data_IF_811340090986
#
_entry.id   IF_811340090986
#
_cell.length_a   1.000
_cell.length_b   1.000
_cell.length_c   1.000
_cell.angle_alpha   90.00
_cell.angle_beta   90.00
_cell.angle_gamma   90.00
#
_symmetry.space_group_name_H-M   'P 1'
#
loop_
_entity.id
_entity.type
_entity.pdbx_description
1 polymer ?
#
# COMPACT_ATOMS: atom_id res chain seq x y z
N UNK A 1 -4.65 -20.57 8.76
CA UNK A 1 -4.19 -19.14 8.98
C UNK A 1 -5.09 -18.58 9.50
N UNK A 2 -4.56 -17.52 10.17
CA UNK A 2 -5.11 -16.60 11.01
C UNK A 2 -5.71 -15.24 10.08
N UNK A 3 -7.26 -15.58 10.27
CA UNK A 3 -7.67 -14.47 9.39
C UNK A 3 -7.38 -12.99 10.38
N UNK A 4 -6.91 -12.24 10.04
CA UNK A 4 -6.46 -11.45 11.23
C UNK A 4 -6.77 -9.91 10.34
N UNK A 5 -8.11 -9.71 9.94
CA UNK A 5 -8.82 -8.62 10.07
C UNK A 5 -8.18 -7.27 10.01
N UNK A 6 -7.81 -6.56 9.36
CA UNK A 6 -6.54 -5.93 9.19
C UNK A 6 -8.01 -4.39 9.36
N UNK A 7 -7.79 -3.86 10.40
CA UNK A 7 -8.42 -2.18 10.90
C UNK A 7 -8.40 -0.94 9.23
N UNK A 8 -9.90 -1.13 8.83
CA UNK A 8 -9.53 -0.39 7.32
C UNK A 8 -9.50 -0.95 6.26
N UNK A 9 -9.54 -2.05 6.20
CA UNK A 9 -9.02 -2.53 5.11
C UNK A 9 -10.08 -3.85 4.49
N UNK A 10 -10.65 -2.96 3.62
CA UNK A 10 -11.88 -3.14 2.68
C UNK A 10 -12.28 -3.93 1.59
N UNK A 11 -10.73 -4.19 1.22
CA UNK A 11 -10.90 -4.94 -0.28
C UNK A 11 -11.67 -5.98 -0.35
N UNK A 12 -12.25 -6.00 -1.79
CA UNK A 12 -13.31 -6.72 -2.13
C UNK A 12 -14.78 -6.89 -1.35
N UNK A 13 -14.75 -6.14 -0.59
CA UNK A 13 -16.34 -5.92 0.45
C UNK A 13 -16.89 -4.55 -0.68
N UNK A 14 -17.99 -5.47 0.19
CA UNK A 14 -19.96 -4.13 -0.10
C UNK A 14 -19.41 -3.02 0.26
N UNK A 15 -18.23 -2.33 1.30
CA UNK A 15 -18.30 -1.18 1.43
C UNK A 15 -17.49 -0.39 0.52
N UNK A 16 -16.62 -1.19 -0.55
CA UNK A 16 -15.63 0.16 -1.63
C UNK A 16 -16.92 0.21 -2.22
N UNK A 17 -16.85 1.53 -2.67
CA UNK A 17 -17.42 2.13 -3.82
C UNK A 17 -17.14 1.54 -5.24
N UNK A 18 -17.73 1.47 -6.08
CA UNK A 18 -17.48 1.05 -7.59
C UNK A 18 -16.32 2.31 -7.89
N UNK A 19 -15.06 2.04 -8.90
CA UNK A 19 -14.54 2.87 -9.42
C UNK A 19 -14.88 3.46 -10.71
N UNK A 20 -15.07 4.73 -10.71
CA UNK A 20 -15.78 5.40 -12.04
C UNK A 20 -15.12 4.76 -13.49
N UNK A 21 -13.84 3.96 -12.97
CA UNK A 21 -12.62 4.09 -14.28
C UNK A 21 -13.10 2.02 -14.01
N UNK A 22 -13.64 1.74 -16.04
CA UNK A 22 -13.50 0.12 -16.16
C UNK A 22 -12.55 -0.55 -16.77
N UNK A 23 -13.11 -1.83 -16.75
CA UNK A 23 -11.22 -2.85 -17.36
C UNK A 23 -11.03 -1.93 -18.45
N UNK A 24 -11.45 -1.10 -19.36
CA UNK A 24 -10.67 -0.88 -20.57
C UNK A 24 -9.86 -0.05 -20.19
N UNK A 25 -10.21 0.75 -19.18
CA UNK A 25 -9.48 2.42 -19.22
C UNK A 25 -8.14 1.61 -18.44
N UNK A 26 -7.97 0.58 -17.50
CA UNK A 26 -7.18 -0.38 -17.19
C UNK A 26 -6.12 -0.96 -17.79
N UNK A 27 -6.73 -1.31 -19.10
CA UNK A 27 -5.83 -2.07 -20.08
C UNK A 27 -5.25 -1.28 -20.86
N UNK A 28 -5.93 0.03 -21.19
CA UNK A 28 -5.43 1.59 -21.91
C UNK A 28 -4.05 1.52 -20.88
N UNK A 29 -4.43 1.94 -19.69
CA UNK A 29 -3.46 2.29 -18.93
C UNK A 29 -2.07 1.49 -18.75
N UNK A 30 -2.50 0.08 -18.71
CA UNK A 30 -1.27 -1.04 -18.63
C UNK A 30 0.01 -0.93 -19.71
N UNK A 31 -0.82 -0.52 -20.85
CA UNK A 31 -0.08 -0.42 -22.52
C UNK A 31 -0.05 0.51 -22.28
N UNK A 32 -0.28 1.65 -21.87
CA UNK A 32 0.89 3.10 -21.44
C UNK A 32 1.83 2.84 -20.75
N UNK A 33 1.96 2.27 -19.66
CA UNK A 33 2.98 1.71 -18.64
C UNK A 33 3.54 0.95 -19.41
N UNK A 34 3.73 0.30 -20.20
CA UNK A 34 3.86 -0.98 -20.88
C UNK A 34 4.12 -2.46 -20.10
N UNK A 35 3.42 -2.58 -19.18
CA UNK A 35 3.03 -3.26 -18.27
C UNK A 35 2.21 -4.84 -19.27
N UNK A 36 2.80 -5.73 -19.26
CA UNK A 36 2.47 -6.97 -20.16
C UNK A 36 2.31 -8.08 -19.22
N UNK A 37 2.54 -9.27 -20.05
CA UNK A 37 2.29 -10.55 -19.43
C UNK A 37 3.09 -11.34 -18.51
N UNK A 38 4.88 -10.11 -19.22
CA UNK A 38 6.27 -10.84 -18.53
C UNK A 38 6.11 -10.26 -17.18
N UNK A 39 5.32 -8.45 -17.01
CA UNK A 39 5.25 -7.76 -15.63
C UNK A 39 4.79 -8.45 -14.74
N UNK A 40 3.34 -9.51 -15.34
CA UNK A 40 2.21 -9.88 -13.92
C UNK A 40 3.71 -11.09 -13.58
N UNK A 41 4.32 -11.90 -14.73
CA UNK A 41 4.85 -13.14 -14.48
C UNK A 41 5.66 -12.06 -13.21
N UNK A 42 6.67 -11.65 -13.29
CA UNK A 42 7.69 -11.19 -12.73
C UNK A 42 7.11 -10.26 -11.32
N UNK A 43 6.01 -9.60 -11.49
CA UNK A 43 5.14 -9.12 -9.86
C UNK A 43 4.71 -10.33 -9.21
N UNK A 44 4.61 -11.54 -9.38
CA UNK A 44 3.93 -12.48 -8.75
C UNK A 44 5.47 -13.05 -7.95
N UNK A 45 6.14 -13.13 -8.86
CA UNK A 45 7.57 -13.91 -7.91
C UNK A 45 8.17 -12.73 -6.83
N UNK A 46 7.87 -11.28 -7.66
CA UNK A 46 8.33 -10.38 -6.31
C UNK A 46 7.51 -10.50 -5.11
N UNK A 47 6.45 -11.25 -5.41
CA UNK A 47 5.34 -10.94 -4.01
C UNK A 47 5.93 -12.00 -3.24
N UNK A 48 6.13 -13.51 -4.12
CA UNK A 48 6.84 -14.30 -3.22
C UNK A 48 8.02 -14.39 -2.81
N UNK A 49 9.17 -13.40 -3.38
CA UNK A 49 10.01 -13.13 -2.50
C UNK A 49 10.53 -11.76 -1.10
N UNK A 50 8.87 -11.05 -1.88
CA UNK A 50 8.94 -9.94 -0.27
C UNK A 50 8.39 -10.43 0.71
N UNK A 51 7.44 -11.76 0.26
CA UNK A 51 6.93 -12.30 1.47
C UNK A 51 6.78 -11.99 2.92
N UNK A 52 8.21 -12.71 3.10
CA UNK A 52 8.85 -12.85 4.55
C UNK A 52 9.56 -11.30 4.65
N UNK A 53 9.84 -10.34 3.86
CA UNK A 53 10.70 -9.44 4.49
C UNK A 53 9.77 -8.11 4.32
N UNK A 54 8.37 -8.01 4.29
CA UNK A 54 7.27 -7.30 4.76
C UNK A 54 7.90 -5.88 5.70
N UNK A 55 8.61 -6.73 7.17
CA UNK A 55 8.35 -5.55 7.91
C UNK A 55 9.90 -4.59 7.45
N UNK A 56 10.63 -5.33 7.22
CA UNK A 56 12.05 -4.68 7.01
C UNK A 56 11.47 -3.73 5.82
N UNK A 57 10.85 -4.03 4.75
CA UNK A 57 10.06 -3.28 3.70
C UNK A 57 9.66 -1.49 4.10
N UNK A 58 8.98 -1.89 4.93
CA UNK A 58 8.05 -1.18 5.85
C UNK A 58 9.16 0.13 6.75
N UNK A 59 10.40 -0.56 7.32
CA UNK A 59 10.99 0.42 8.33
C UNK A 59 11.74 0.98 7.68
N UNK A 60 12.73 0.84 6.45
CA UNK A 60 13.02 1.32 5.17
C UNK A 60 12.32 2.74 4.85
N UNK A 61 11.04 2.44 4.31
CA UNK A 61 10.37 3.69 3.79
C UNK A 61 9.80 4.34 4.84
N UNK A 62 9.45 4.13 5.98
CA UNK A 62 9.05 4.90 7.32
C UNK A 62 9.76 5.67 7.47
N UNK A 63 11.30 4.73 7.92
CA UNK A 63 12.11 5.63 7.75
C UNK A 63 12.29 6.77 7.38
N UNK A 64 12.20 6.65 5.76
CA UNK A 64 12.68 7.94 4.91
C UNK A 64 11.16 8.59 4.69
N UNK A 65 10.62 8.00 4.99
CA UNK A 65 9.07 9.24 5.46
C UNK A 65 9.54 10.42 6.57
N UNK A 66 9.76 9.53 7.54
CA UNK A 66 10.41 10.36 8.61
C UNK A 66 11.68 11.14 8.47
N UNK A 67 12.32 10.97 8.03
CA UNK A 67 13.67 11.79 7.69
C UNK A 67 12.89 12.98 7.26
N UNK A 68 12.05 13.03 6.35
CA UNK A 68 11.68 14.57 5.94
C UNK A 68 10.42 15.26 6.78
N UNK A 69 10.70 16.05 7.24
CA UNK A 69 9.63 16.74 7.51
C UNK A 69 8.40 17.03 7.38
N UNK A 70 8.84 17.52 5.47
CA UNK A 70 7.58 17.84 5.07
C UNK A 70 6.33 16.49 4.45
N UNK A 71 7.31 15.24 4.47
CA UNK A 71 6.51 14.12 4.12
C UNK A 71 5.54 13.77 5.48
N UNK A 72 6.51 13.23 6.83
CA UNK A 72 5.86 13.73 8.02
C UNK A 72 4.60 13.95 8.52
N UNK A 73 4.48 15.45 8.12
CA UNK A 73 3.52 16.22 8.33
C UNK A 73 2.30 15.56 8.07
N UNK A 74 1.99 14.67 6.85
CA UNK A 74 0.55 13.85 6.37
C UNK A 74 0.75 12.91 7.88
N UNK A 75 1.41 12.50 8.45
CA UNK A 75 1.33 11.39 9.65
C UNK A 75 0.91 12.42 10.75
N UNK A 76 0.88 13.68 10.81
CA UNK A 76 0.90 14.76 11.98
C UNK A 76 -0.62 14.78 12.07
N UNK A 77 -1.14 15.01 13.56
CA UNK A 77 -2.21 15.51 14.30
C UNK A 77 -3.11 16.78 13.94
N UNK A 78 -2.54 17.49 13.06
CA UNK A 78 -2.94 18.76 12.83
C UNK A 78 -1.96 19.84 13.60
N UNK A 79 -1.00 19.36 14.75
CA UNK A 79 -0.85 20.51 15.49
C UNK A 79 0.76 20.05 15.43
N UNK A 80 1.18 19.89 14.62
CA UNK A 80 2.42 19.27 14.28
C UNK A 80 2.97 18.29 15.20
N UNK A 81 3.20 17.50 15.81
CA UNK A 81 3.38 16.28 16.20
C UNK A 81 2.92 14.89 15.37
N UNK A 82 3.49 14.18 15.60
CA UNK A 82 3.08 13.04 14.95
C UNK A 82 2.40 12.06 15.18
N UNK A 83 1.72 11.38 14.82
CA UNK A 83 0.30 10.73 15.36
C UNK A 83 1.08 9.18 15.18
N UNK A 84 1.54 8.58 16.23
CA UNK A 84 2.17 7.30 16.61
C UNK A 84 0.69 6.13 15.97
N UNK A 85 -1.06 5.89 16.54
CA UNK A 85 -1.40 5.39 16.53
C UNK A 85 -1.96 5.68 14.96
N UNK A 86 -1.73 6.53 14.61
CA UNK A 86 -2.39 6.58 12.63
C UNK A 86 -1.15 6.05 11.87
N UNK A 87 0.29 6.45 12.50
CA UNK A 87 1.24 5.67 11.51
C UNK A 87 0.77 3.76 11.73
N UNK A 88 0.67 3.34 12.60
CA UNK A 88 0.88 2.03 13.18
C UNK A 88 -0.13 1.48 12.46
N UNK A 89 -1.63 1.95 12.51
CA UNK A 89 -2.82 1.74 11.69
C UNK A 89 -2.61 1.41 9.83
N UNK A 90 -2.06 3.01 9.44
CA UNK A 90 -1.59 2.29 8.08
C UNK A 90 -0.51 1.63 7.74
N UNK A 91 0.41 1.29 8.18
CA UNK A 91 1.74 0.66 8.24
C UNK A 91 0.95 -1.16 8.50
N UNK A 92 -0.24 -1.49 9.08
CA UNK A 92 -0.62 -2.60 8.86
C UNK A 92 -1.52 -2.88 7.40
N UNK A 93 -2.15 -1.56 6.92
CA UNK A 93 -2.95 -1.91 5.58
C UNK A 93 -1.83 -1.40 3.97
N UNK A 94 -0.53 -0.85 4.73
CA UNK A 94 0.46 -0.98 3.54
C UNK A 94 1.19 -2.10 3.38
N UNK A 95 1.56 -2.85 4.96
CA UNK A 95 2.20 -4.24 4.76
C UNK A 95 1.68 -5.40 4.08
N UNK A 96 -0.12 -5.25 3.89
CA UNK A 96 -0.65 -5.82 2.70
C UNK A 96 -1.12 -5.64 1.69
N UNK A 97 -0.56 -4.06 1.02
CA UNK A 97 -0.47 -4.04 0.04
C UNK A 97 0.46 -4.22 -0.88
#
# INVERSE_FOLDING_TARGET
MADTSIPGYTYGSEQVACSPLGLKDLEDLKKAVLFGPEDERYLRMAGEVLADQIEEVLDVWYGFVASHPHLVYYFTNGRGNANSEYLAAVRKRFGQW
#
